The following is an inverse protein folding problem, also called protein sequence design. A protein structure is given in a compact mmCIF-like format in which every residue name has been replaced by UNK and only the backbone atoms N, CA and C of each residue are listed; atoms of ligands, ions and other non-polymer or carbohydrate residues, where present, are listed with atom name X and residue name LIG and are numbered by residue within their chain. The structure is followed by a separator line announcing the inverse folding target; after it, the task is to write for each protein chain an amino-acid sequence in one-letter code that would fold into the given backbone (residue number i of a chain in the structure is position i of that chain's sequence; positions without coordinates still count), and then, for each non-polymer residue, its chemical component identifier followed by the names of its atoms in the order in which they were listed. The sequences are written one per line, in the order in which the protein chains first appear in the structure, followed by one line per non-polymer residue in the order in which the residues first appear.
data_IF_621734147561
#
_entry.id   IF_621734147561
#
_cell.length_a   1.000
_cell.length_b   1.000
_cell.length_c   1.000
_cell.angle_alpha   90.00
_cell.angle_beta   90.00
_cell.angle_gamma   90.00
#
_symmetry.space_group_name_H-M   'P 1'
#
loop_
_entity.id
_entity.type
_entity.pdbx_description
1 polymer ?
#
# COMPACT_ATOMS: atom_id res chain seq x y z
N UNK A 1 62.73 3.87 -6.16
CA UNK A 1 62.02 2.25 -6.58
C UNK A 1 60.82 2.84 -5.93
N UNK A 2 60.14 2.46 -7.15
CA UNK A 2 58.69 2.49 -7.13
C UNK A 2 57.87 0.82 -6.70
N UNK A 3 56.80 1.22 -6.18
CA UNK A 3 56.40 0.02 -5.47
C UNK A 3 54.67 -0.28 -5.91
N UNK A 4 54.29 -1.26 -6.45
CA UNK A 4 53.22 -1.12 -7.15
C UNK A 4 51.69 -1.46 -5.97
N UNK A 5 51.06 -1.11 -5.32
CA UNK A 5 49.98 -0.95 -4.89
C UNK A 5 49.26 -2.06 -5.32
N UNK A 6 49.10 -3.10 -5.75
CA UNK A 6 47.80 -3.77 -6.42
C UNK A 6 45.93 -4.03 -6.04
N UNK A 7 45.77 -3.89 -6.55
CA UNK A 7 43.91 -3.16 -6.01
C UNK A 7 43.65 -4.61 -6.30
N UNK A 8 43.34 -4.99 -5.25
CA UNK A 8 42.26 -6.78 -4.94
C UNK A 8 40.76 -6.31 -4.47
N UNK A 9 40.03 -5.91 -5.40
CA UNK A 9 38.49 -5.68 -4.91
C UNK A 9 37.57 -7.56 -4.93
N UNK A 10 37.25 -7.44 -3.79
CA UNK A 10 36.74 -8.68 -3.45
C UNK A 10 34.93 -8.10 -3.52
N UNK A 11 34.60 -7.76 -4.62
CA UNK A 11 32.62 -7.55 -5.04
C UNK A 11 32.25 -8.63 -5.68
N UNK A 12 32.74 -10.18 -4.41
CA UNK A 12 31.77 -11.33 -5.21
C UNK A 12 29.91 -11.13 -5.39
N UNK A 13 29.23 -11.39 -6.91
CA UNK A 13 28.51 -10.93 -7.53
C UNK A 13 27.43 -11.72 -6.96
N UNK A 14 26.30 -11.09 -5.40
CA UNK A 14 25.41 -11.59 -5.84
C UNK A 14 23.96 -11.60 -7.07
N UNK A 15 24.19 -12.88 -7.32
CA UNK A 15 23.04 -12.82 -8.56
C UNK A 15 22.08 -12.38 -7.82
N UNK A 16 21.47 -11.51 -8.43
CA UNK A 16 20.01 -11.22 -8.15
C UNK A 16 19.42 -12.49 -8.77
N UNK A 17 18.43 -12.43 -7.68
CA UNK A 17 17.28 -13.49 -7.92
C UNK A 17 15.99 -12.72 -9.06
N UNK A 18 16.12 -13.06 -9.99
CA UNK A 18 14.85 -12.24 -11.10
C UNK A 18 13.73 -12.61 -10.53
N UNK A 19 12.91 -11.44 -9.41
CA UNK A 19 11.17 -12.04 -9.56
C UNK A 19 10.54 -12.69 -10.35
N UNK A 20 9.98 -13.17 -10.37
CA UNK A 20 9.15 -14.10 -11.53
C UNK A 20 8.08 -12.67 -11.87
N UNK A 21 8.25 -12.40 -13.25
CA UNK A 21 7.30 -11.09 -13.92
C UNK A 21 6.10 -11.47 -13.96
N UNK A 22 5.49 -10.91 -12.64
CA UNK A 22 3.92 -10.80 -12.22
C UNK A 22 3.29 -10.07 -13.59
N UNK A 23 4.29 -8.61 -13.95
CA UNK A 23 3.22 -8.50 -15.51
C UNK A 23 2.53 -9.36 -16.06
N UNK A 24 3.30 -10.12 -16.94
CA UNK A 24 2.65 -11.36 -17.56
C UNK A 24 1.47 -12.72 -16.96
N UNK A 25 1.29 -12.22 -16.23
CA UNK A 25 0.38 -13.09 -15.84
C UNK A 25 -0.81 -11.84 -15.25
N UNK A 26 -0.98 -10.73 -15.74
CA UNK A 26 -1.90 -10.11 -15.21
C UNK A 26 -2.24 -9.14 -16.68
N UNK A 27 -1.56 -9.86 -17.98
CA UNK A 27 -1.60 -9.44 -19.34
C UNK A 27 -2.63 -10.13 -19.56
N UNK A 28 -3.34 -11.64 -18.92
CA UNK A 28 -4.13 -12.18 -19.98
C UNK A 28 -5.47 -12.48 -19.44
N UNK A 29 -6.17 -10.73 -18.59
CA UNK A 29 -7.52 -10.60 -18.43
C UNK A 29 -8.16 -9.63 -19.03
N UNK A 30 -8.70 -9.79 -20.33
CA UNK A 30 -9.13 -8.70 -21.00
C UNK A 30 -9.45 -6.86 -20.59
N UNK A 31 -10.26 -7.81 -19.03
CA UNK A 31 -10.65 -6.54 -18.64
C UNK A 31 -9.81 -6.04 -17.81
N UNK A 32 -8.33 -5.98 -18.01
CA UNK A 32 -7.44 -5.37 -17.30
C UNK A 32 -6.52 -4.71 -18.41
N UNK A 33 -6.62 -4.86 -19.69
CA UNK A 33 -6.02 -4.15 -20.62
C UNK A 33 -6.72 -2.56 -20.60
N UNK A 34 -8.35 -3.04 -20.70
CA UNK A 34 -9.04 -1.96 -20.96
C UNK A 34 -8.20 -0.59 -19.99
N UNK A 35 -8.82 -0.98 -18.52
CA UNK A 35 -8.51 -0.14 -17.20
C UNK A 35 -7.58 0.68 -17.42
N UNK A 36 -6.02 -0.02 -18.05
CA UNK A 36 -4.57 0.33 -18.41
C UNK A 36 -4.82 1.16 -19.09
N UNK A 37 -5.38 1.34 -20.66
CA UNK A 37 -5.35 2.14 -21.13
C UNK A 37 -6.27 3.46 -21.03
N UNK A 38 -7.63 2.97 -20.50
CA UNK A 38 -7.75 4.18 -19.94
C UNK A 38 -7.63 5.40 -18.83
N UNK A 39 -6.15 4.52 -17.90
CA UNK A 39 -5.69 5.43 -17.40
C UNK A 39 -4.65 5.80 -17.75
N UNK A 40 -3.93 5.29 -18.83
CA UNK A 40 -2.70 5.93 -19.63
C UNK A 40 -3.35 7.21 -20.41
N UNK A 41 -4.31 6.88 -21.23
CA UNK A 41 -5.11 8.09 -22.07
C UNK A 41 -5.61 9.35 -21.13
N UNK A 42 -6.13 8.73 -19.67
CA UNK A 42 -6.23 9.94 -18.39
C UNK A 42 -4.89 10.62 -18.05
N UNK A 43 -3.93 10.18 -18.06
CA UNK A 43 -3.03 10.81 -17.69
C UNK A 43 -2.22 11.88 -18.85
N UNK A 44 -2.11 11.09 -19.89
CA UNK A 44 -1.79 12.00 -21.06
C UNK A 44 -2.49 13.07 -21.14
N UNK A 45 -3.94 13.55 -20.90
CA UNK A 45 -4.93 14.44 -20.55
C UNK A 45 -4.92 15.60 -19.59
N UNK A 46 -4.56 14.59 -18.49
CA UNK A 46 -4.03 15.45 -17.29
C UNK A 46 -2.27 16.69 -17.59
N UNK A 47 -1.63 15.97 -18.06
CA UNK A 47 -0.40 16.37 -18.95
C UNK A 47 -0.69 17.61 -19.88
N UNK A 48 -1.91 18.02 -20.61
CA UNK A 48 -1.81 18.79 -21.59
C UNK A 48 -2.88 20.17 -20.88
N UNK A 49 -3.10 20.07 -19.78
CA UNK A 49 -3.71 21.13 -18.82
C UNK A 49 -2.01 21.83 -18.02
N UNK A 50 -1.68 22.65 -19.00
CA UNK A 50 -0.81 23.44 -18.38
C UNK A 50 -1.59 24.57 -18.05
N UNK A 51 -2.23 24.74 -16.87
CA UNK A 51 -2.93 26.28 -16.39
C UNK A 51 -1.72 27.15 -15.79
N UNK A 52 -1.08 27.74 -16.57
CA UNK A 52 0.05 28.84 -15.81
C UNK A 52 -0.35 29.56 -14.79
N UNK A 53 0.17 29.04 -13.47
CA UNK A 53 -0.55 29.49 -12.26
C UNK A 53 -1.51 29.13 -11.52
N UNK A 54 -2.15 28.60 -11.85
CA UNK A 54 -3.07 28.06 -11.37
C UNK A 54 -3.16 26.74 -10.27
N UNK A 55 -3.63 26.52 -9.02
CA UNK A 55 -3.35 25.80 -7.96
C UNK A 55 -4.78 24.89 -8.11
N UNK A 56 -4.55 23.98 -8.47
CA UNK A 56 -6.11 22.97 -8.08
C UNK A 56 -5.74 22.15 -6.46
N UNK A 57 -6.59 22.56 -5.83
CA UNK A 57 -6.57 22.05 -4.49
C UNK A 57 -8.28 21.38 -4.39
N UNK A 58 -8.45 20.23 -4.26
CA UNK A 58 -9.41 18.92 -4.25
C UNK A 58 -9.74 19.05 -2.47
N UNK A 59 -10.88 18.32 -2.13
CA UNK A 59 -10.89 18.07 -1.17
C UNK A 59 -12.20 16.75 -0.64
N UNK A 60 -12.30 15.70 -0.38
CA UNK A 60 -13.29 14.42 -0.22
C UNK A 60 -13.34 14.28 1.31
N UNK A 61 -14.75 14.26 1.29
CA UNK A 61 -15.33 13.61 2.81
C UNK A 61 -16.70 12.77 2.76
N UNK A 62 -16.52 11.37 3.77
CA UNK A 62 -17.72 10.49 3.73
C UNK A 62 -18.51 11.03 5.17
N UNK A 63 -19.71 10.59 5.35
CA UNK A 63 -19.92 10.64 6.48
C UNK A 63 -19.88 9.66 7.42
N UNK A 64 -19.85 9.03 8.67
CA UNK A 64 -19.56 8.05 9.81
C UNK A 64 -20.73 7.48 8.96
N UNK A 65 -20.54 5.96 9.38
CA UNK A 65 -20.75 4.88 8.84
C UNK A 65 -20.86 4.40 7.46
N UNK A 66 -20.29 5.69 6.25
CA UNK A 66 -20.08 5.07 5.34
C UNK A 66 -18.82 3.73 5.27
N UNK A 67 -19.08 3.06 4.33
CA UNK A 67 -18.31 1.80 4.15
C UNK A 67 -16.52 2.60 4.18
N UNK A 68 -16.37 3.14 3.51
CA UNK A 68 -14.51 3.65 3.50
C UNK A 68 -14.60 4.43 4.60
N UNK A 69 -15.27 5.17 5.48
CA UNK A 69 -14.66 5.52 7.00
C UNK A 69 -14.94 4.46 7.81
N UNK A 70 -15.62 3.33 7.79
CA UNK A 70 -15.45 2.12 8.81
C UNK A 70 -14.25 1.24 8.52
N UNK A 71 -14.20 1.33 7.17
CA UNK A 71 -12.61 0.68 6.95
C UNK A 71 -11.47 1.17 7.57
N UNK A 72 -11.29 2.43 6.99
CA UNK A 72 -10.32 3.38 7.53
C UNK A 72 -10.37 3.50 9.32
N UNK A 73 -11.33 3.53 10.20
CA UNK A 73 -11.32 3.35 11.73
C UNK A 73 -10.83 1.82 12.18
N UNK A 74 -11.25 0.80 11.36
CA UNK A 74 -10.73 -0.51 11.77
C UNK A 74 -9.27 -0.65 11.81
N UNK A 75 -8.55 -0.30 10.31
CA UNK A 75 -7.51 -0.29 9.93
C UNK A 75 -6.25 0.76 11.05
N UNK A 76 -7.03 2.10 11.56
CA UNK A 76 -6.47 2.59 12.52
C UNK A 76 -6.50 2.07 13.57
N UNK A 77 -7.59 1.49 14.45
CA UNK A 77 -7.76 0.78 15.48
C UNK A 77 -6.95 -0.41 16.12
N UNK A 78 -6.76 -0.94 14.54
CA UNK A 78 -5.80 -2.29 14.41
C UNK A 78 -4.04 -1.54 14.96
N UNK A 79 -3.72 -0.24 14.11
CA UNK A 79 -2.22 0.13 14.59
C UNK A 79 -2.10 0.89 15.62
N UNK A 80 -3.33 0.97 16.19
CA UNK A 80 -3.36 1.82 17.42
C UNK A 80 -3.03 0.73 18.57
N UNK A 81 -3.72 -0.36 18.50
CA UNK A 81 -3.76 -1.61 19.52
C UNK A 81 -2.40 -2.53 19.32
N UNK A 82 -1.34 -2.59 18.16
CA UNK A 82 -0.25 -3.27 17.87
C UNK A 82 1.04 -1.72 18.89
N UNK A 83 0.30 -0.49 18.53
CA UNK A 83 1.66 0.37 18.52
C UNK A 83 1.34 0.61 20.22
N UNK A 84 0.44 0.56 20.79
CA UNK A 84 0.15 0.20 22.09
C UNK A 84 1.09 -1.10 23.33
N UNK A 85 1.39 -2.00 22.22
CA UNK A 85 2.57 -2.74 22.81
C UNK A 85 4.11 -3.13 22.17
N UNK A 86 3.66 -2.67 20.84
CA UNK A 86 4.78 -2.73 20.15
C UNK A 86 5.48 -1.31 19.27
N UNK A 87 5.87 -0.47 19.86
CA UNK A 87 6.19 1.09 19.15
C UNK A 87 7.18 0.94 17.74
N UNK A 88 7.71 -0.03 17.49
CA UNK A 88 8.72 -0.57 16.12
C UNK A 88 7.92 -1.07 15.65
N UNK A 89 6.49 -1.46 15.83
CA UNK A 89 6.30 -2.56 14.64
C UNK A 89 6.14 -2.02 13.22
N UNK A 90 5.75 -2.91 12.92
CA UNK A 90 5.82 -2.42 10.63
C UNK A 90 4.02 -2.70 10.67
N UNK A 91 3.50 -1.98 10.26
CA UNK A 91 2.35 -2.48 10.43
C UNK A 91 1.77 -1.51 8.69
N UNK A 92 0.83 -2.63 7.76
CA UNK A 92 0.31 -1.83 6.77
C UNK A 92 -1.12 -3.14 6.59
N UNK A 93 -2.03 -1.93 8.07
CA UNK A 93 -3.19 -2.92 7.83
C UNK A 93 -4.55 -2.71 6.68
N UNK A 94 -4.77 -3.09 5.94
CA UNK A 94 -6.10 -2.94 4.43
C UNK A 94 -7.24 -3.35 5.54
N UNK A 95 -8.32 -3.16 5.04
CA UNK A 95 -9.91 -3.21 5.22
C UNK A 95 -10.54 -3.11 4.29
N UNK A 96 -11.72 -3.60 4.03
CA UNK A 96 -12.31 -3.59 3.17
C UNK A 96 -13.65 -3.83 3.76
N UNK A 97 -14.53 -3.13 3.78
CA UNK A 97 -16.29 -3.21 3.86
C UNK A 97 -16.99 -2.64 3.13
N UNK A 98 -18.26 -4.05 3.45
CA UNK A 98 -19.36 -3.75 2.38
C UNK A 98 -20.30 -4.54 3.39
N UNK A 99 -21.67 -4.19 3.16
CA UNK A 99 -22.93 -4.67 3.95
C UNK A 99 -22.44 -6.08 4.33
N UNK A 100 -22.39 -6.44 5.50
CA UNK A 100 -22.49 -7.76 6.60
C UNK A 100 -21.07 -8.04 6.28
N UNK A 101 -20.64 -7.59 5.45
CA UNK A 101 -18.60 -8.68 5.55
C UNK A 101 -17.46 -7.40 5.34
N UNK A 102 -16.51 -7.98 6.49
CA UNK A 102 -15.58 -7.25 7.00
C UNK A 102 -14.55 -8.21 6.41
N UNK A 103 -13.54 -7.80 4.89
CA UNK A 103 -12.18 -8.03 4.98
C UNK A 103 -10.64 -7.52 5.76
N UNK A 104 -9.96 -8.56 6.44
CA UNK A 104 -8.91 -7.93 6.62
C UNK A 104 -7.97 -8.45 6.46
N UNK A 105 -6.80 -7.38 5.60
CA UNK A 105 -5.77 -8.25 4.43
C UNK A 105 -4.19 -7.03 5.22
N UNK A 106 -3.21 -7.38 4.64
CA UNK A 106 -2.18 -6.67 5.24
C UNK A 106 -0.80 -7.33 5.38
N UNK A 107 0.06 -6.70 5.76
CA UNK A 107 1.67 -6.96 6.14
C UNK A 107 1.82 -6.45 7.46
N UNK A 108 2.10 -7.06 8.73
CA UNK A 108 2.58 -6.87 9.81
C UNK A 108 3.87 -7.70 10.39
N UNK A 109 4.51 -7.08 10.93
CA UNK A 109 5.70 -7.31 11.88
C UNK A 109 5.61 -6.65 12.93
N UNK A 110 5.25 -7.43 13.61
CA UNK A 110 5.18 -6.84 15.27
C UNK A 110 5.72 -8.12 16.07
N UNK A 111 6.24 -7.83 17.64
CA UNK A 111 6.33 -8.63 18.86
C UNK A 111 4.59 -8.41 19.65
N UNK A 112 3.80 -7.48 19.12
CA UNK A 112 2.46 -7.33 19.74
C UNK A 112 1.56 -8.91 19.80
N UNK A 113 0.28 -8.96 20.80
CA UNK A 113 -0.02 -10.00 20.39
C UNK A 113 -1.35 -9.39 20.15
N UNK A 114 -2.19 -9.22 19.32
CA UNK A 114 -3.93 -8.32 19.00
C UNK A 114 -4.80 -9.24 18.47
N UNK A 115 -5.50 -9.45 18.78
CA UNK A 115 -7.22 -10.36 18.50
C UNK A 115 -7.47 -9.10 17.45
N UNK A 116 -7.12 -9.28 16.40
CA UNK A 116 -7.65 -8.39 15.02
C UNK A 116 -9.23 -8.26 14.88
N UNK A 117 -9.66 -9.63 15.21
CA UNK A 117 -10.99 -9.58 14.83
C UNK A 117 -11.71 -9.11 16.04
N UNK A 118 -11.16 -8.85 17.18
CA UNK A 118 -11.81 -8.30 18.26
C UNK A 118 -12.06 -7.19 18.29
N UNK A 119 -10.91 -6.29 18.16
CA UNK A 119 -10.71 -5.10 17.63
C UNK A 119 -11.88 -4.17 16.21
N UNK A 120 -11.57 -5.45 15.25
CA UNK A 120 -12.77 -4.33 14.60
C UNK A 120 -14.20 -5.00 14.52
N UNK A 121 -14.55 -5.65 15.41
CA UNK A 121 -15.84 -5.60 16.06
C UNK A 121 -16.29 -4.59 17.31
N UNK A 122 -15.22 -4.48 17.74
CA UNK A 122 -15.65 -3.28 18.57
C UNK A 122 -15.44 -1.74 17.94
N UNK A 123 -14.85 -1.46 16.98
CA UNK A 123 -14.63 -0.47 16.23
C UNK A 123 -15.72 0.20 15.89
N UNK A 124 -16.45 -1.30 15.54
CA UNK A 124 -18.22 -1.30 14.50
C UNK A 124 -18.83 -1.07 14.88
N UNK A 125 -19.12 -1.26 16.28
CA UNK A 125 -20.05 -0.91 17.12
C UNK A 125 -20.12 0.18 18.44
N UNK A 126 -19.05 1.21 17.72
CA UNK A 126 -19.03 2.43 18.15
C UNK A 126 -20.17 3.36 17.11
#
# INVERSE_FOLDING_TARGET
LRGDAGETSPCGGAKALRAPNTAKAFAAIPEVEVAVETATQLSTNLECMQVANDYLFTSESVSEGHPDKVADQISDAILDAIFAQDPRSRVAAETLTNTGLVVLAGEITTNAHVDYIQVARDTIKR
#
